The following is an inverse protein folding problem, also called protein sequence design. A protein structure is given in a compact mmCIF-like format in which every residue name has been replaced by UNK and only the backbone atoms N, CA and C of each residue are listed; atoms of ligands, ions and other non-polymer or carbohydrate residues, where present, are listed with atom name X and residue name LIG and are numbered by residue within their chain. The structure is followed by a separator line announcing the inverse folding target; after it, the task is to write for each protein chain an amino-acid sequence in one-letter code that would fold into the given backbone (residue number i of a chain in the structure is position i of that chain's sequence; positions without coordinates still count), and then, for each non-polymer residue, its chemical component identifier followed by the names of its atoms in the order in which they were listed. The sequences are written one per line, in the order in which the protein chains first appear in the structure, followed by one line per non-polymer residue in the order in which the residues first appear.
data_IF_001989593485
#
_entry.id   IF_001989593485
#
_cell.length_a   1.000
_cell.length_b   1.000
_cell.length_c   1.000
_cell.angle_alpha   90.00
_cell.angle_beta   90.00
_cell.angle_gamma   90.00
#
_symmetry.space_group_name_H-M   'P 1'
#
loop_
_entity.id
_entity.type
_entity.pdbx_description
1 polymer ?
#
# COMPACT_ATOMS: atom_id res chain seq x y z
N UNK A 1 3.89 -0.27 -0.33
CA UNK A 1 2.29 0.12 0.03
C UNK A 1 1.64 -0.84 0.46
N UNK A 2 0.57 -0.60 1.45
CA UNK A 2 -0.23 -1.72 2.05
C UNK A 2 -2.17 -0.96 1.86
N UNK A 3 -2.97 -1.94 1.64
CA UNK A 3 -4.37 -1.73 1.49
C UNK A 3 -4.55 -1.45 2.92
N UNK A 4 -5.10 0.11 3.39
CA UNK A 4 -5.80 0.51 5.04
C UNK A 4 -6.38 -0.46 5.25
N UNK A 5 -7.29 -0.72 4.47
CA UNK A 5 -8.87 -1.82 4.72
C UNK A 5 -9.21 -3.21 4.52
N UNK A 6 -7.95 -3.36 4.49
CA UNK A 6 -7.58 -5.15 3.97
C UNK A 6 -8.25 -5.71 5.38
N UNK A 7 -9.25 -6.74 5.27
CA UNK A 7 -9.72 -7.36 5.83
C UNK A 7 -9.18 -8.74 6.03
N UNK A 8 -8.48 -9.50 5.24
CA UNK A 8 -7.61 -10.64 4.63
C UNK A 8 -6.27 -10.59 5.42
N UNK A 9 -5.76 -9.19 5.06
CA UNK A 9 -4.38 -9.43 5.68
C UNK A 9 -4.63 -7.60 5.98
N UNK A 10 -4.84 -7.61 7.76
CA UNK A 10 -4.87 -6.37 8.06
C UNK A 10 -3.21 -5.42 8.06
N UNK A 11 -3.77 -3.91 7.68
CA UNK A 11 -3.10 -3.31 7.57
C UNK A 11 -1.28 -3.34 8.55
N UNK A 12 -1.79 -3.85 9.89
CA UNK A 12 -1.30 -3.72 10.64
C UNK A 12 0.07 -5.05 10.97
N UNK A 13 -0.75 -6.19 10.52
CA UNK A 13 0.07 -7.48 10.02
C UNK A 13 1.18 -7.04 8.65
N UNK A 14 0.88 -6.43 7.74
CA UNK A 14 1.47 -6.30 6.77
C UNK A 14 2.97 -5.26 6.56
N UNK A 15 2.81 -4.11 8.14
CA UNK A 15 3.05 -3.44 8.40
C UNK A 15 4.76 -4.24 9.12
N UNK A 16 4.03 -5.08 9.91
CA UNK A 16 5.33 -5.90 10.91
C UNK A 16 5.87 -6.90 9.63
N UNK A 17 5.19 -7.41 8.89
CA UNK A 17 5.75 -8.17 7.61
C UNK A 17 7.19 -7.15 6.75
N UNK A 18 6.30 -6.52 6.86
CA UNK A 18 7.32 -5.55 5.74
C UNK A 18 8.67 -4.68 6.76
N UNK A 19 8.23 -4.62 7.82
CA UNK A 19 9.40 -4.30 9.29
C UNK A 19 10.62 -5.21 9.44
N UNK A 20 10.28 -6.44 9.68
CA UNK A 20 10.69 -7.92 10.19
C UNK A 20 11.18 -8.00 8.87
N UNK A 21 10.86 -8.14 7.51
CA UNK A 21 11.87 -8.58 6.69
C UNK A 21 12.21 -7.33 5.79
N UNK A 22 11.90 -6.21 5.46
CA UNK A 22 12.40 -5.23 4.52
C UNK A 22 13.00 -3.81 5.61
N UNK A 23 12.88 -4.06 6.76
CA UNK A 23 13.41 -2.60 7.77
C UNK A 23 12.87 -1.37 7.01
N UNK A 24 11.46 -1.36 6.21
CA UNK A 24 10.65 -0.37 6.14
C UNK A 24 9.72 0.04 6.31
N UNK A 25 9.18 1.11 6.40
CA UNK A 25 7.94 1.48 6.50
C UNK A 25 6.74 1.53 5.13
N UNK A 26 5.90 0.66 5.07
CA UNK A 26 5.03 1.03 3.60
C UNK A 26 3.98 2.11 3.85
N UNK A 27 4.12 3.08 2.34
CA UNK A 27 2.80 3.93 2.55
C UNK A 27 1.42 3.28 2.70
N UNK A 28 0.30 3.88 2.71
CA UNK A 28 -0.86 3.22 2.65
C UNK A 28 -1.61 3.94 1.71
N UNK A 29 -2.49 3.16 1.46
CA UNK A 29 -3.32 3.54 0.10
C UNK A 29 -4.91 2.68 0.79
N UNK A 30 -6.02 3.91 -0.03
CA UNK A 30 -7.46 3.57 0.26
C UNK A 30 -7.49 2.51 -0.07
N UNK A 31 -8.44 1.54 0.42
CA UNK A 31 -9.32 0.61 -0.26
C UNK A 31 -9.13 -1.05 0.69
N UNK A 32 -9.78 -2.06 0.09
CA UNK A 32 -9.36 -3.12 0.96
C UNK A 32 -8.45 -4.23 0.33
N UNK A 33 -8.99 -5.20 0.19
CA UNK A 33 -7.56 -6.15 -0.37
C UNK A 33 -7.67 -6.29 -1.61
N UNK A 34 -9.20 -5.82 -2.48
CA UNK A 34 -8.66 -5.55 -4.42
C UNK A 34 -8.58 -3.77 -3.96
N UNK A 35 -7.68 -3.31 -3.83
CA UNK A 35 -7.73 -2.13 -3.69
C UNK A 35 -7.52 -1.88 -5.25
N UNK A 36 -6.47 -2.51 -6.00
CA UNK A 36 -6.70 -2.50 -7.31
C UNK A 36 -8.07 -2.00 -8.01
N UNK A 37 -9.15 -2.86 -7.71
CA UNK A 37 -10.69 -2.95 -8.32
C UNK A 37 -11.07 -1.78 -7.54
N UNK A 38 -11.50 -1.53 -6.25
CA UNK A 38 -11.92 -0.44 -5.68
C UNK A 38 -11.60 0.93 -5.60
N UNK A 39 -10.28 1.25 -5.39
CA UNK A 39 -9.83 2.54 -5.55
C UNK A 39 -8.59 2.40 -6.66
N UNK A 40 -8.97 2.42 -7.91
CA UNK A 40 -8.06 2.06 -8.95
C UNK A 40 -7.13 3.19 -8.96
N UNK A 41 -8.25 4.67 -8.95
CA UNK A 41 -7.01 5.75 -9.65
C UNK A 41 -5.84 6.12 -8.55
N UNK A 42 -6.67 6.10 -7.30
CA UNK A 42 -5.94 6.79 -6.78
C UNK A 42 -4.68 5.90 -5.75
N UNK A 43 -5.12 4.62 -6.21
CA UNK A 43 -3.30 3.38 -6.04
C UNK A 43 -2.85 4.04 -7.36
N UNK A 44 -3.70 4.02 -8.64
CA UNK A 44 -2.47 4.52 -9.46
C UNK A 44 -1.35 5.79 -9.53
N UNK A 45 -2.33 7.20 -9.08
CA UNK A 45 -1.72 8.23 -8.58
C UNK A 45 -0.85 8.18 -7.69
N UNK A 46 -0.76 7.33 -6.76
CA UNK A 46 0.46 6.41 -5.78
C UNK A 46 1.44 6.26 -6.43
N UNK A 47 0.95 5.46 -6.96
CA UNK A 47 2.25 4.73 -7.86
C UNK A 47 3.21 5.95 -8.76
N UNK A 48 2.52 6.55 -9.75
CA UNK A 48 3.03 7.61 -10.54
C UNK A 48 3.47 8.69 -9.62
N UNK A 49 3.42 9.08 -8.74
CA UNK A 49 4.49 9.70 -7.28
C UNK A 49 5.30 9.05 -7.51
N UNK A 50 5.66 7.58 -7.20
CA UNK A 50 6.47 7.22 -7.14
C UNK A 50 8.15 7.38 -8.07
N UNK A 51 7.50 7.21 -9.41
CA UNK A 51 8.25 7.27 -10.85
C UNK A 51 9.02 8.55 -11.03
N UNK A 52 7.59 9.57 -10.75
CA UNK A 52 8.23 10.72 -10.68
C UNK A 52 8.97 11.40 -9.48
N UNK A 53 8.87 10.94 -8.19
CA UNK A 53 9.74 11.39 -7.61
C UNK A 53 11.31 10.87 -7.22
N UNK A 54 11.22 10.05 -8.87
CA UNK A 54 13.07 9.65 -8.49
C UNK A 54 13.52 9.87 -10.00
N UNK A 55 13.30 11.11 -10.31
CA UNK A 55 13.71 12.12 -11.49
C UNK A 55 14.17 13.06 -10.88
#
# INVERSE_FOLDING_TARGET
MTARDDRLFPAAFQRQVAQDRLGITPDEVPGGHLAALSHPRELADQLEAYVHAST
#
